data_IF_773344510105
#
_entry.id   IF_773344510105
#
_cell.length_a   1.000
_cell.length_b   1.000
_cell.length_c   1.000
_cell.angle_alpha   90.00
_cell.angle_beta   90.00
_cell.angle_gamma   90.00
#
_symmetry.space_group_name_H-M   'P 1'
#
loop_
_entity.id
_entity.type
_entity.pdbx_description
1 polymer ?
#
# COMPACT_ATOMS: atom_id res chain seq x y z
N UNK A 1 6.90 11.84 22.71
CA UNK A 1 5.68 11.34 21.60
C UNK A 1 6.07 9.99 21.44
N UNK A 2 4.88 9.17 21.56
CA UNK A 2 4.68 7.60 21.33
C UNK A 2 4.02 7.11 20.06
N UNK A 3 4.04 5.90 20.03
CA UNK A 3 3.27 5.13 18.87
C UNK A 3 2.74 4.05 19.50
N UNK A 4 1.32 3.50 19.53
CA UNK A 4 0.82 2.38 19.60
C UNK A 4 -0.33 1.76 18.86
N UNK A 5 -0.66 0.99 18.81
CA UNK A 5 -1.79 -0.07 18.13
C UNK A 5 -2.84 0.26 18.50
N UNK A 6 -4.01 -0.07 18.00
CA UNK A 6 -5.52 0.32 18.67
C UNK A 6 -6.06 -0.59 20.02
N UNK A 7 -4.89 -0.83 20.62
CA UNK A 7 -5.33 -1.95 21.67
C UNK A 7 -5.77 -0.91 22.86
N UNK A 8 -7.12 -1.36 23.14
CA UNK A 8 -8.33 -0.59 24.53
C UNK A 8 -7.48 -0.25 25.64
N UNK A 9 -6.59 -1.19 26.62
CA UNK A 9 -5.83 -0.87 27.24
C UNK A 9 -4.48 -0.24 27.21
N UNK A 10 -3.91 -0.18 26.07
CA UNK A 10 -2.35 0.95 25.99
C UNK A 10 -3.79 2.25 26.06
N UNK A 11 -4.73 2.16 24.93
CA UNK A 11 -5.54 3.52 24.81
C UNK A 11 -6.00 3.91 25.74
N UNK A 12 -6.79 3.03 26.77
CA UNK A 12 -7.21 3.76 27.82
C UNK A 12 -6.46 4.43 28.87
N UNK A 13 -4.30 4.54 28.35
CA UNK A 13 -3.20 4.99 29.32
C UNK A 13 -2.91 6.67 28.30
N UNK A 14 -3.72 6.65 27.14
CA UNK A 14 -3.25 7.83 26.57
C UNK A 14 -4.59 8.45 26.38
N UNK A 15 -5.93 8.66 27.05
CA UNK A 15 -7.22 9.00 26.92
C UNK A 15 -7.34 10.32 27.35
N UNK A 16 -5.80 11.04 27.46
CA UNK A 16 -6.05 12.75 28.12
C UNK A 16 -5.06 13.19 27.01
N UNK A 17 -4.10 12.42 26.18
CA UNK A 17 -3.54 13.27 25.18
C UNK A 17 -4.27 13.20 23.87
N UNK A 18 -3.03 14.22 23.08
CA UNK A 18 -3.63 14.17 21.60
C UNK A 18 -3.58 12.85 21.01
N UNK A 19 -4.21 12.19 20.02
CA UNK A 19 -4.69 11.26 19.59
C UNK A 19 -4.69 11.80 18.17
N UNK A 20 -3.60 10.77 17.83
CA UNK A 20 -3.52 11.18 15.70
C UNK A 20 -3.48 9.83 15.39
N UNK A 21 -4.90 9.21 14.33
CA UNK A 21 -4.87 7.88 13.81
C UNK A 21 -4.04 8.28 12.60
N UNK A 22 -3.49 7.20 12.35
CA UNK A 22 -2.36 7.07 10.95
C UNK A 22 -3.01 5.85 9.95
N UNK A 23 -3.95 5.98 8.63
CA UNK A 23 -4.04 5.74 7.63
C UNK A 23 -3.83 5.91 6.52
N UNK A 24 -3.72 5.22 5.53
CA UNK A 24 -3.20 5.11 4.16
C UNK A 24 -4.13 5.28 3.78
N UNK A 25 -4.74 6.78 2.97
CA UNK A 25 -5.72 6.81 2.20
C UNK A 25 -5.78 6.34 0.52
N UNK A 26 -6.70 5.14 -0.57
CA UNK A 26 -6.66 4.92 -2.11
C UNK A 26 -5.62 5.91 -2.50
N UNK A 27 -5.54 7.21 -2.33
CA UNK A 27 -4.83 8.02 -2.94
C UNK A 27 -3.37 7.67 -2.55
N UNK A 28 -3.27 7.84 -1.45
CA UNK A 28 -1.98 7.64 -0.69
C UNK A 28 -1.50 6.50 -1.31
N UNK A 29 -2.02 5.21 -1.49
CA UNK A 29 -1.63 4.10 -2.16
C UNK A 29 -1.35 4.13 -3.56
N UNK A 30 -2.18 4.84 -4.08
CA UNK A 30 -1.93 4.72 -5.76
C UNK A 30 -0.53 6.21 -5.56
N UNK A 31 -0.36 6.65 -5.61
CA UNK A 31 0.68 7.81 -5.00
C UNK A 31 2.03 7.12 -4.75
N UNK A 32 2.15 6.27 -3.96
CA UNK A 32 3.13 4.97 -3.80
C UNK A 32 3.45 3.87 -5.25
N UNK A 33 2.43 3.38 -5.62
CA UNK A 33 2.36 2.50 -6.32
C UNK A 33 2.89 3.28 -7.70
N UNK A 34 2.84 4.22 -8.35
CA UNK A 34 2.55 5.31 -9.46
C UNK A 34 4.51 5.61 -9.30
N UNK A 35 4.70 5.78 -8.18
CA UNK A 35 5.92 6.29 -7.52
C UNK A 35 6.99 5.38 -7.91
N UNK A 36 6.92 3.73 -8.03
CA UNK A 36 7.58 2.61 -7.94
C UNK A 36 7.21 1.53 -9.33
N UNK A 37 5.92 2.32 -10.09
CA UNK A 37 6.25 1.65 -11.52
C UNK A 37 6.96 1.49 -12.94
N UNK A 38 8.27 2.27 -12.55
CA UNK A 38 9.26 2.74 -13.56
C UNK A 38 10.21 0.88 -13.01
N UNK A 39 9.89 0.67 -11.55
CA UNK A 39 10.99 -0.25 -11.37
C UNK A 39 10.24 -1.75 -11.22
N UNK A 40 9.05 -1.79 -11.93
CA UNK A 40 8.18 -2.90 -13.14
C UNK A 40 9.09 -3.45 -14.12
N UNK A 41 8.66 -4.59 -14.38
CA UNK A 41 8.80 -5.25 -15.92
C UNK A 41 8.04 -4.32 -16.61
N UNK A 42 8.72 -4.26 -18.12
CA UNK A 42 8.52 -3.52 -19.14
C UNK A 42 7.04 -3.80 -19.61
N UNK A 43 6.69 -5.15 -19.49
CA UNK A 43 5.32 -5.65 -19.67
C UNK A 43 4.11 -5.02 -18.55
N UNK A 44 4.88 -4.32 -17.51
CA UNK A 44 3.53 -3.79 -16.32
C UNK A 44 4.34 -2.34 -16.94
N UNK A 45 5.34 -1.66 -17.25
CA UNK A 45 5.59 -0.31 -17.02
C UNK A 45 5.01 0.00 -18.80
N UNK A 46 5.05 -0.55 -19.36
CA UNK A 46 5.02 0.13 -20.93
C UNK A 46 3.33 -0.21 -21.29
N UNK A 47 2.64 -0.47 -20.50
CA UNK A 47 0.95 -1.19 -20.56
C UNK A 47 0.16 -0.19 -19.96
N UNK A 48 -0.29 1.13 -19.51
CA UNK A 48 -1.30 1.65 -19.11
C UNK A 48 -2.09 1.07 -18.34
N UNK A 49 -2.92 -0.02 -19.28
CA UNK A 49 -4.16 -0.27 -18.71
C UNK A 49 -3.68 -1.57 -17.66
N UNK A 50 -2.83 -2.21 -17.74
CA UNK A 50 -2.06 -3.06 -16.70
C UNK A 50 -1.51 -2.17 -15.34
N UNK A 51 -1.06 -1.28 -15.47
CA UNK A 51 -0.50 -0.14 -14.29
C UNK A 51 -2.20 0.17 -13.71
N UNK A 52 -2.89 0.45 -14.16
CA UNK A 52 -4.35 0.83 -13.53
C UNK A 52 -4.84 -0.40 -13.01
N UNK A 53 -4.80 -1.42 -13.87
CA UNK A 53 -5.09 -2.79 -12.82
C UNK A 53 -4.48 -2.96 -11.51
N UNK A 54 -2.94 -2.94 -11.86
CA UNK A 54 -2.61 -3.08 -10.82
C UNK A 54 -2.54 -2.10 -9.26
N UNK A 55 -2.98 -0.65 -9.37
CA UNK A 55 -3.22 0.12 -9.13
C UNK A 55 -4.44 0.30 -8.37
N UNK A 56 -5.68 -0.04 -9.16
CA UNK A 56 -6.99 -0.86 -8.53
C UNK A 56 -6.74 -1.94 -7.45
N UNK A 57 -6.26 -3.07 -8.05
CA UNK A 57 -6.14 -3.86 -7.25
C UNK A 57 -5.31 -4.07 -5.50
N UNK A 58 -4.57 -3.31 -5.88
CA UNK A 58 -3.38 -3.17 -4.71
C UNK A 58 -4.33 -2.24 -3.59
N UNK A 59 -4.80 -1.38 -4.20
CA UNK A 59 -5.57 -0.26 -3.46
C UNK A 59 -6.79 -0.85 -2.88
N UNK A 60 -7.77 -1.49 -3.36
CA UNK A 60 -8.83 -2.36 -2.94
C UNK A 60 -8.51 -3.45 -1.95
N UNK A 61 -7.18 -3.74 -2.01
CA UNK A 61 -6.78 -5.07 -0.78
C UNK A 61 -5.94 -4.39 0.10
N UNK A 62 -5.68 -3.22 0.23
CA UNK A 62 -4.55 -2.66 1.40
C UNK A 62 -5.50 -2.63 2.57
N UNK A 63 -6.71 -2.18 2.56
CA UNK A 63 -7.62 -2.10 3.93
C UNK A 63 -6.62 -1.21 4.71
N UNK A 64 -6.44 -0.09 4.47
CA UNK A 64 -5.99 0.73 5.34
C UNK A 64 -4.35 1.08 5.73
N UNK A 65 -3.99 -0.22 5.41
CA UNK A 65 -2.77 -1.02 6.09
C UNK A 65 -1.74 -0.46 5.15
N UNK A 66 -1.01 0.40 4.58
CA UNK A 66 0.01 0.65 3.76
C UNK A 66 1.07 -0.76 3.74
N UNK A 67 1.41 -1.40 4.60
CA UNK A 67 2.54 -2.24 4.40
C UNK A 67 2.08 -3.19 3.76
N UNK A 68 0.73 -3.80 2.93
CA UNK A 68 0.34 -4.29 2.11
C UNK A 68 0.45 -3.91 0.83
N UNK A 69 0.97 -2.49 0.46
CA UNK A 69 0.82 -2.20 -0.69
C UNK A 69 2.27 -2.63 -1.00
N UNK A 70 3.21 -2.30 -0.24
CA UNK A 70 4.78 -2.35 -0.53
C UNK A 70 4.85 -4.26 -0.69
N UNK A 71 3.95 -4.77 0.23
CA UNK A 71 4.03 -6.20 -0.37
C UNK A 71 4.11 -7.15 -1.58
N UNK A 72 2.30 -6.38 -2.05
CA UNK A 72 2.05 -6.51 -3.33
C UNK A 72 3.29 -6.17 -4.28
N UNK A 73 3.71 -4.90 -4.54
CA UNK A 73 4.42 -4.39 -5.28
C UNK A 73 5.94 -5.31 -5.45
N UNK A 74 6.61 -5.30 -4.10
CA UNK A 74 7.66 -6.77 -4.02
C UNK A 74 7.26 -7.96 -4.83
N UNK A 75 5.74 -8.40 -4.72
CA UNK A 75 5.69 -9.65 -5.11
C UNK A 75 5.29 -9.30 -6.58
N UNK A 76 5.31 -8.23 -7.50
CA UNK A 76 5.16 -8.02 -8.84
C UNK A 76 6.58 -7.80 -9.16
N UNK A 77 7.14 -7.41 -8.51
CA UNK A 77 9.12 -7.11 -9.36
C UNK A 77 9.37 -8.67 -9.62
N UNK A 78 9.35 -9.83 -8.84
CA UNK A 78 9.37 -11.13 -8.68
C UNK A 78 8.87 -11.58 -10.35
N UNK A 79 7.75 -10.92 -11.06
CA UNK A 79 6.82 -11.78 -12.44
C UNK A 79 7.68 -11.22 -13.21
N UNK A 80 8.35 -12.42 -14.10
CA UNK A 80 8.94 -12.47 -15.25
C UNK A 80 7.89 -12.00 -16.95
N UNK A 81 6.91 -12.80 -16.35
CA UNK A 81 6.25 -12.58 -17.34
C UNK A 81 4.08 -12.30 -17.22
N UNK A 82 3.06 -11.92 -17.86
CA UNK A 82 1.88 -11.60 -18.04
C UNK A 82 1.03 -13.08 -17.33
N UNK A 83 1.44 -14.15 -17.70
CA UNK A 83 0.86 -15.22 -17.04
C UNK A 83 1.68 -15.45 -15.67
N UNK A 84 2.23 -15.13 -14.51
CA UNK A 84 2.80 -14.67 -13.52
C UNK A 84 1.94 -13.96 -12.61
N UNK A 85 1.15 -12.99 -12.88
CA UNK A 85 0.24 -11.73 -12.51
C UNK A 85 -1.26 -12.66 -12.15
#
# INVERSE_FOLDING_TARGET
MATSRVIPEIMAQFKDSFLLEIRATDEDVRMYIDGHMSQLRPFVRDNSQLQEEVKNAISDAVDEMFLLAQIYLAFLEDKLTRNDI
#
